data_IF_965128454072
#
_entry.id   IF_965128454072
#
_cell.length_a   1.000
_cell.length_b   1.000
_cell.length_c   1.000
_cell.angle_alpha   90.00
_cell.angle_beta   90.00
_cell.angle_gamma   90.00
#
_symmetry.space_group_name_H-M   'P 1'
#
loop_
_entity.id
_entity.type
_entity.pdbx_description
1 polymer ?
#
# COMPACT_ATOMS: atom_id res chain seq x y z
N UNK A 1 15.01 -13.88 -15.22
CA UNK A 1 13.34 -13.85 -15.18
C UNK A 1 12.87 -12.62 -15.42
N UNK A 2 11.64 -12.30 -16.48
CA UNK A 2 11.19 -10.95 -16.86
C UNK A 2 10.42 -10.32 -16.10
N UNK A 3 11.36 -9.23 -15.45
CA UNK A 3 10.94 -8.14 -14.31
C UNK A 3 9.38 -7.85 -15.05
N UNK A 4 8.16 -8.45 -14.10
CA UNK A 4 7.07 -7.57 -14.47
C UNK A 4 6.64 -6.62 -14.56
N UNK A 5 7.61 -5.43 -14.52
CA UNK A 5 7.73 -4.16 -14.04
C UNK A 5 7.24 -3.58 -15.32
N UNK A 6 7.55 -3.86 -16.58
CA UNK A 6 7.69 -3.26 -17.92
C UNK A 6 5.87 -3.19 -18.38
N UNK A 7 5.37 -4.22 -18.05
CA UNK A 7 4.13 -4.51 -18.10
C UNK A 7 3.52 -3.71 -17.22
N UNK A 8 3.13 -3.59 -15.87
CA UNK A 8 2.83 -2.90 -14.82
C UNK A 8 2.89 -1.30 -14.75
N UNK A 9 3.99 -1.11 -15.75
CA UNK A 9 4.14 0.55 -15.91
C UNK A 9 3.20 0.50 -17.82
N UNK A 10 3.06 -0.16 -18.30
CA UNK A 10 2.25 -0.41 -19.50
C UNK A 10 1.22 0.50 -19.59
N UNK A 11 0.22 -0.82 -18.63
CA UNK A 11 -0.75 -0.65 -18.22
C UNK A 11 -1.34 0.28 -17.52
N UNK A 12 -0.35 1.20 -16.70
CA UNK A 12 -1.02 1.99 -15.74
C UNK A 12 0.00 3.66 -16.37
N UNK A 13 0.55 3.44 -17.44
CA UNK A 13 1.36 4.56 -17.95
C UNK A 13 0.27 5.67 -18.42
N UNK A 14 -0.69 5.64 -18.70
CA UNK A 14 -1.87 6.56 -18.82
C UNK A 14 -1.98 7.51 -18.11
N UNK A 15 -1.72 6.97 -16.73
CA UNK A 15 -2.26 7.82 -14.90
C UNK A 15 -1.17 7.61 -14.24
N UNK A 16 -0.43 6.78 -14.17
CA UNK A 16 0.68 6.61 -13.15
C UNK A 16 2.13 6.32 -13.80
N UNK A 17 2.78 7.54 -13.91
CA UNK A 17 4.52 7.48 -13.74
C UNK A 17 5.44 6.98 -12.74
N UNK A 18 5.61 5.50 -13.45
CA UNK A 18 6.53 4.89 -11.85
C UNK A 18 7.88 5.21 -11.95
N UNK A 19 8.55 5.84 -10.76
CA UNK A 19 9.56 6.15 -10.98
C UNK A 19 10.77 5.22 -10.67
N UNK A 20 10.49 4.76 -9.19
CA UNK A 20 11.33 3.68 -8.76
C UNK A 20 10.52 3.13 -7.96
N UNK A 21 11.17 1.70 -7.31
CA UNK A 21 10.65 1.43 -6.37
C UNK A 21 10.97 1.19 -5.09
N UNK A 22 9.88 1.32 -4.06
CA UNK A 22 10.24 1.90 -2.67
C UNK A 22 10.30 0.50 -2.03
N UNK A 23 9.74 -0.43 -2.12
CA UNK A 23 10.00 -1.46 -1.13
C UNK A 23 9.17 -2.66 -2.09
N UNK A 24 9.02 -3.68 -1.33
CA UNK A 24 8.91 -5.51 -1.48
C UNK A 24 8.43 -6.24 -0.64
N UNK A 25 7.25 -6.46 -0.73
CA UNK A 25 7.02 -7.54 0.84
C UNK A 25 6.32 -8.66 0.00
N UNK A 26 6.30 -9.90 0.56
CA UNK A 26 5.54 -11.04 0.46
C UNK A 26 4.28 -11.15 -0.28
N UNK A 27 3.49 -10.02 -0.16
CA UNK A 27 2.23 -9.50 -0.78
C UNK A 27 2.34 -8.47 -1.85
N UNK A 28 3.17 -8.06 -1.81
CA UNK A 28 2.75 -6.51 -3.06
C UNK A 28 4.16 -5.65 -3.32
N UNK A 29 4.29 -5.15 -4.03
CA UNK A 29 5.09 -4.40 -4.11
C UNK A 29 5.17 -2.68 -4.58
N UNK A 30 5.28 -2.08 -3.73
CA UNK A 30 5.49 -0.30 -3.34
C UNK A 30 6.27 0.47 -4.43
N UNK A 31 5.66 0.99 -5.28
CA UNK A 31 6.65 2.01 -6.22
C UNK A 31 6.32 3.41 -5.99
N UNK A 32 7.00 4.37 -6.14
CA UNK A 32 7.08 5.88 -6.03
C UNK A 32 6.24 6.22 -7.34
N UNK A 33 5.15 6.63 -7.37
CA UNK A 33 4.96 7.12 -8.92
C UNK A 33 4.37 8.57 -9.24
N UNK A 34 4.12 8.77 -10.46
CA UNK A 34 3.81 10.78 -9.99
C UNK A 34 2.45 10.21 -11.02
N UNK A 35 1.40 10.63 -10.42
CA UNK A 35 -0.07 10.93 -10.73
C UNK A 35 -0.37 12.06 -11.89
N UNK A 36 -0.17 11.39 -13.08
CA UNK A 36 -0.41 12.15 -14.06
C UNK A 36 -1.23 13.46 -14.05
N UNK A 37 -2.53 12.40 -13.62
CA UNK A 37 -3.92 13.49 -13.58
C UNK A 37 -3.72 14.22 -12.23
N UNK A 38 -3.58 14.50 -11.39
CA UNK A 38 -3.37 15.29 -10.23
C UNK A 38 -1.76 15.82 -10.09
N UNK A 39 -1.42 15.59 -10.78
CA UNK A 39 0.33 16.42 -10.98
C UNK A 39 1.06 15.99 -9.36
N UNK A 40 0.97 14.67 -8.83
CA UNK A 40 1.39 14.66 -7.34
C UNK A 40 2.17 13.25 -7.41
N UNK A 41 2.85 12.90 -6.41
CA UNK A 41 3.46 11.83 -5.97
C UNK A 41 3.04 11.01 -5.35
N UNK A 42 2.66 10.02 -5.56
CA UNK A 42 2.07 8.99 -4.82
C UNK A 42 3.03 7.72 -4.16
N UNK A 43 1.99 6.83 -3.49
CA UNK A 43 2.59 5.03 -3.85
C UNK A 43 1.92 4.52 -4.24
N UNK A 44 2.05 3.51 -4.84
CA UNK A 44 1.14 2.77 -6.05
C UNK A 44 1.54 1.25 -5.35
N UNK A 45 0.99 1.03 -4.80
CA UNK A 45 0.99 -0.43 -4.38
C UNK A 45 0.45 -1.87 -5.23
N UNK A 46 0.89 -2.45 -5.66
CA UNK A 46 0.59 -3.32 -6.48
C UNK A 46 0.56 -4.58 -5.77
N UNK A 47 -0.59 -5.78 -6.13
CA UNK A 47 -0.31 -6.76 -5.31
C UNK A 47 0.01 -8.32 -6.58
N UNK A 48 1.11 -8.90 -5.41
CA UNK A 48 1.46 -10.20 -6.63
C UNK A 48 0.48 -11.03 -6.91
N UNK A 49 1.05 -11.23 -8.71
CA UNK A 49 -0.44 -11.82 -9.26
C UNK A 49 -0.77 -12.93 -8.42
N UNK A 50 -0.27 -14.35 -7.94
CA UNK A 50 -0.37 -14.83 -7.11
C UNK A 50 -1.54 -14.67 -6.12
N UNK A 51 -1.35 -13.73 -5.26
CA UNK A 51 -2.19 -13.29 -4.35
C UNK A 51 -3.84 -12.37 -4.70
N UNK A 52 -3.25 -11.81 -6.27
CA UNK A 52 -4.21 -11.36 -6.53
C UNK A 52 -5.77 -12.52 -7.39
N UNK A 53 -4.98 -13.69 -7.98
CA UNK A 53 -5.68 -15.12 -7.98
C UNK A 53 -6.91 -15.69 -7.00
N UNK A 54 -5.59 -15.38 -5.86
CA UNK A 54 -6.61 -16.07 -4.56
C UNK A 54 -7.42 -15.09 -4.25
N UNK A 55 -7.70 -14.34 -4.09
CA UNK A 55 -8.37 -13.20 -3.55
C UNK A 55 -9.64 -12.44 -4.23
N UNK A 56 -9.24 -12.55 -5.79
CA UNK A 56 -10.19 -12.22 -6.42
C UNK A 56 -10.21 -10.77 -7.04
N UNK A 57 -11.08 -10.44 -7.90
CA UNK A 57 -11.47 -8.79 -8.24
C UNK A 57 -12.69 -8.40 -7.76
N UNK A 58 -13.78 -9.12 -7.81
CA UNK A 58 -14.81 -8.82 -6.85
C UNK A 58 -14.60 -8.61 -5.43
N UNK A 59 -13.97 -9.62 -4.63
CA UNK A 59 -13.68 -9.37 -2.93
C UNK A 59 -12.74 -7.88 -2.93
N UNK A 60 -11.33 -8.02 -3.79
CA UNK A 60 -10.33 -6.67 -3.71
C UNK A 60 -11.26 -5.61 -3.34
N UNK A 61 -12.54 -5.45 -4.78
CA UNK A 61 -13.43 -3.70 -4.76
C UNK A 61 -14.20 -3.70 -3.26
N UNK A 62 -14.57 -5.18 -2.83
CA UNK A 62 -15.41 -4.81 -1.86
C UNK A 62 -14.44 -4.31 -0.52
N UNK A 63 -13.49 -5.02 -0.24
CA UNK A 63 -12.08 -4.70 0.96
C UNK A 63 -11.78 -3.09 0.53
N UNK A 64 -11.85 -2.50 -0.32
CA UNK A 64 -10.96 -1.10 -0.96
C UNK A 64 -11.92 -0.46 -0.28
N UNK A 65 -13.72 -0.86 -0.71
CA UNK A 65 -14.37 0.20 -0.70
C UNK A 65 -14.57 0.83 1.12
N UNK A 66 -14.99 -0.27 1.83
CA UNK A 66 -14.49 -0.35 3.44
C UNK A 66 -13.66 -0.07 3.46
N UNK A 67 -12.31 0.23 3.07
CA UNK A 67 -11.05 0.40 3.55
C UNK A 67 -10.99 1.75 3.80
N UNK A 68 -11.91 2.15 2.00
CA UNK A 68 -11.64 3.65 1.57
C UNK A 68 -12.83 4.42 2.30
N UNK A 69 -13.55 3.82 3.19
CA UNK A 69 -14.42 4.55 4.11
C UNK A 69 -13.54 5.30 5.02
N UNK A 70 -12.59 4.60 5.89
CA UNK A 70 -11.93 5.36 6.79
C UNK A 70 -11.33 6.51 6.52
N UNK A 71 -11.32 7.37 7.74
CA UNK A 71 -10.61 8.75 7.86
C UNK A 71 -10.53 8.72 9.52
N UNK A 72 -8.84 8.82 9.53
CA UNK A 72 -8.20 9.00 11.11
C UNK A 72 -6.69 8.90 10.44
N UNK A 73 -6.77 9.88 11.57
CA UNK A 73 -4.97 10.91 11.29
C UNK A 73 -3.84 9.74 11.03
N UNK A 74 -3.83 8.78 11.36
CA UNK A 74 -2.61 7.53 11.78
C UNK A 74 -3.15 6.76 10.51
N UNK A 75 -4.04 6.81 9.71
CA UNK A 75 -4.35 5.68 9.07
C UNK A 75 -4.10 6.57 7.56
N UNK A 76 -3.60 5.67 6.42
CA UNK A 76 -3.18 6.71 5.51
C UNK A 76 -4.61 6.20 4.63
N UNK A 77 -4.87 7.50 3.68
CA UNK A 77 -6.21 7.48 2.93
C UNK A 77 -6.04 6.61 1.96
N UNK A 78 -6.97 5.93 1.34
CA UNK A 78 -6.81 6.03 -0.01
C UNK A 78 -7.04 6.72 -1.10
N UNK A 79 -6.21 7.13 -2.33
CA UNK A 79 -6.59 7.96 -3.41
C UNK A 79 -7.45 7.16 -4.72
N UNK A 80 -7.13 5.87 -4.98
CA UNK A 80 -7.42 4.91 -6.55
C UNK A 80 -7.18 3.77 -5.83
N UNK A 81 -7.73 2.52 -6.63
CA UNK A 81 -7.64 1.39 -6.71
C UNK A 81 -8.21 0.84 -8.01
N UNK A 82 -7.66 -0.38 -8.30
CA UNK A 82 -8.27 -0.80 -9.71
C UNK A 82 -7.21 -2.02 -10.18
N UNK A 83 -8.17 -2.51 -11.08
CA UNK A 83 -7.24 -3.72 -12.07
C UNK A 83 -6.60 -3.16 -13.37
N UNK A 84 -5.76 -3.69 -13.29
CA UNK A 84 -4.39 -3.23 -14.58
C UNK A 84 -4.30 -4.60 -15.49
N UNK A 85 -4.00 -4.35 -16.46
CA UNK A 85 -3.28 -5.95 -17.29
C UNK A 85 -4.70 -6.01 -18.30
N UNK A 86 -4.40 -7.21 -19.57
CA UNK A 86 -5.78 -7.55 -20.16
C UNK A 86 -5.69 -8.39 -19.55
N UNK A 87 -6.91 -9.39 -19.66
CA UNK A 87 -7.34 -11.06 -19.19
C UNK A 87 -7.61 -11.45 -20.58
N UNK A 88 -7.24 -11.31 -21.79
CA UNK A 88 -7.46 -11.58 -23.21
C UNK A 88 -5.98 -12.28 -23.85
N UNK A 89 -4.61 -11.43 -22.94
CA UNK A 89 -3.15 -12.00 -22.92
C UNK A 89 -2.72 -13.37 -22.32
N UNK A 90 -3.80 -13.40 -21.06
CA UNK A 90 -3.03 -14.56 -20.74
C UNK A 90 -2.13 -14.36 -19.67
N UNK A 91 -1.86 -13.14 -19.75
CA UNK A 91 -0.88 -12.29 -18.53
C UNK A 91 -1.39 -11.74 -17.16
N UNK A 92 -2.55 -12.25 -16.70
CA UNK A 92 -3.26 -12.38 -15.68
C UNK A 92 -3.80 -10.82 -15.57
N UNK A 93 -4.51 -10.66 -14.76
CA UNK A 93 -5.10 -9.29 -14.02
C UNK A 93 -4.30 -8.59 -12.75
N UNK A 94 -4.09 -7.17 -12.61
CA UNK A 94 -3.26 -6.78 -11.50
C UNK A 94 -4.14 -6.04 -11.01
N UNK A 95 -4.19 -6.06 -9.78
CA UNK A 95 -4.75 -5.42 -8.32
C UNK A 95 -4.06 -4.14 -7.59
N UNK A 96 -4.24 -3.27 -7.47
CA UNK A 96 -3.82 -1.77 -7.27
C UNK A 96 -4.58 -0.76 -6.59
N UNK A 97 -3.61 -0.27 -5.39
CA UNK A 97 -4.27 0.46 -5.23
C UNK A 97 -3.30 2.16 -5.01
N UNK A 98 -3.72 3.14 -4.93
CA UNK A 98 -3.13 4.57 -4.91
C UNK A 98 -2.84 5.03 -3.17
N UNK A 99 -1.79 5.52 -2.68
CA UNK A 99 -2.01 6.17 -1.49
C UNK A 99 -0.81 7.18 -1.44
N UNK A 100 -1.12 8.01 -0.31
CA UNK A 100 -0.24 9.60 -0.48
C UNK A 100 1.35 8.78 -0.59
N UNK A 101 2.48 9.78 -1.07
CA UNK A 101 3.59 9.15 -1.05
C UNK A 101 4.08 9.83 0.51
N UNK A 102 4.47 9.03 1.71
CA UNK A 102 4.88 10.24 2.66
C UNK A 102 6.59 10.13 2.38
N UNK A 103 6.99 11.07 2.66
CA UNK A 103 8.73 10.91 2.95
C UNK A 103 8.86 10.68 4.52
N UNK A 104 9.83 10.11 4.62
CA UNK A 104 10.21 9.63 6.03
C UNK A 104 10.57 8.21 6.03
N UNK A 105 10.54 7.45 6.88
CA UNK A 105 10.98 6.32 7.42
C UNK A 105 10.15 5.39 7.66
N UNK A 106 10.05 3.96 7.76
CA UNK A 106 9.21 3.17 8.27
C UNK A 106 10.02 2.65 9.72
N UNK A 107 9.13 2.19 10.70
CA UNK A 107 9.20 1.89 12.19
C UNK A 107 11.08 0.90 11.72
N UNK A 108 11.07 -0.12 10.84
CA UNK A 108 11.70 -1.19 10.76
C UNK A 108 12.93 -0.06 10.51
N UNK A 109 12.89 0.72 9.06
CA UNK A 109 14.72 1.31 9.15
C UNK A 109 14.66 2.21 10.61
N UNK A 110 14.04 2.93 11.18
CA UNK A 110 14.51 3.15 12.14
C UNK A 110 15.10 2.59 13.48
N UNK A 111 14.37 1.38 13.56
CA UNK A 111 14.68 0.32 14.34
C UNK A 111 16.36 -0.37 13.85
N UNK A 112 16.82 -0.69 12.59
CA UNK A 112 17.54 -1.10 12.23
C UNK A 112 18.78 -0.10 12.31
N UNK A 113 18.09 1.25 12.70
CA UNK A 113 19.35 1.90 12.49
C UNK A 113 20.00 2.28 14.12
N UNK A 114 18.57 2.29 15.54
CA UNK A 114 18.80 2.52 16.12
C UNK A 114 18.70 1.44 17.49
N UNK A 115 18.30 0.41 16.93
CA UNK A 115 18.44 -0.75 17.42
C UNK A 115 17.30 -1.15 18.76
N UNK A 116 16.94 0.51 19.04
CA UNK A 116 15.83 0.53 20.09
C UNK A 116 15.35 1.76 20.37
N UNK A 117 14.11 2.30 20.61
CA UNK A 117 13.23 3.29 20.68
C UNK A 117 13.64 3.69 21.92
N UNK A 118 13.68 5.33 22.19
CA UNK A 118 13.10 5.57 24.18
C UNK A 118 11.78 5.07 24.34
N UNK A 119 11.32 4.66 25.53
CA UNK A 119 10.41 4.85 26.21
C UNK A 119 9.07 5.40 25.83
N UNK A 120 9.61 7.08 25.48
CA UNK A 120 8.54 7.86 25.56
C UNK A 120 7.68 7.60 23.79
N UNK A 121 9.29 7.38 22.98
CA UNK A 121 8.29 7.56 22.07
C UNK A 121 7.74 6.19 21.65
N UNK A 122 8.48 4.78 22.36
CA UNK A 122 7.95 3.34 21.67
C UNK A 122 6.43 3.57 22.52
N UNK A 123 6.24 4.35 23.51
CA UNK A 123 4.61 4.52 23.88
C UNK A 123 3.54 5.50 23.47
N UNK A 124 4.17 6.29 22.40
CA UNK A 124 3.38 7.34 21.27
C UNK A 124 3.27 6.85 20.57
N UNK A 125 4.57 6.01 19.77
CA UNK A 125 4.14 5.45 18.10
C UNK A 125 3.18 4.20 18.98
N UNK A 126 3.30 3.38 19.78
CA UNK A 126 1.79 2.08 20.12
C UNK A 126 0.76 2.83 20.15
N UNK A 127 0.63 3.92 20.87
CA UNK A 127 -0.89 4.82 21.22
C UNK A 127 -1.53 5.22 20.06
N UNK A 128 -0.44 5.64 19.02
CA UNK A 128 -1.39 6.11 17.80
C UNK A 128 -1.66 4.81 17.04
N UNK A 129 -0.67 3.72 17.28
CA UNK A 129 -1.23 2.89 16.07
C UNK A 129 -2.62 1.98 16.74
N UNK A 130 -2.57 1.64 18.33
CA UNK A 130 -3.99 1.41 18.86
C UNK A 130 -4.64 2.05 18.45
N UNK A 131 -4.85 3.56 18.68
CA UNK A 131 -6.05 4.14 18.40
C UNK A 131 -6.50 4.03 16.67
N UNK A 132 -5.68 4.09 15.87
CA UNK A 132 -6.15 3.77 14.81
C UNK A 132 -6.49 2.21 14.50
N UNK A 133 -5.92 1.29 15.19
CA UNK A 133 -7.01 -0.32 14.76
C UNK A 133 -8.14 -0.17 16.00
N UNK A 134 -8.15 0.53 16.89
CA UNK A 134 -9.24 0.57 17.37
C UNK A 134 -10.57 1.24 16.35
N UNK A 135 -10.24 2.67 15.91
CA UNK A 135 -10.85 2.76 14.86
C UNK A 135 -11.73 1.97 13.70
N UNK A 136 -10.40 1.60 13.18
CA UNK A 136 -10.56 0.34 12.16
C UNK A 136 -11.42 -0.49 12.30
N UNK A 137 -11.16 -1.35 13.56
CA UNK A 137 -11.88 -2.38 14.32
C UNK A 137 -13.78 -2.10 14.19
N UNK A 138 -13.71 -0.29 14.48
CA UNK A 138 -15.13 -0.58 15.23
C UNK A 138 -15.97 -0.05 13.25
N UNK A 139 -14.99 0.21 12.46
CA UNK A 139 -15.45 0.29 11.21
C UNK A 139 -15.57 -1.48 10.68
N UNK A 140 -15.22 -2.52 10.88
CA UNK A 140 -15.51 -3.41 10.64
C UNK A 140 -14.10 -4.35 9.78
N UNK A 141 -12.61 -3.15 10.13
CA UNK A 141 -12.08 -3.26 9.46
C UNK A 141 -10.53 -3.81 10.29
N UNK A 142 -9.89 -4.93 10.29
CA UNK A 142 -8.74 -5.71 10.67
C UNK A 142 -7.98 -5.82 9.95
N UNK A 143 -6.83 -5.43 10.73
CA UNK A 143 -5.52 -4.89 8.97
C UNK A 143 -4.62 -6.61 9.00
N UNK A 144 -4.82 -7.36 9.75
CA UNK A 144 -4.22 -8.59 10.12
C UNK A 144 -2.64 -8.90 9.80
N UNK A 145 -1.57 -7.63 9.68
CA UNK A 145 -0.23 -7.87 9.57
C UNK A 145 0.56 -6.58 9.82
N UNK A 146 0.36 -6.05 10.81
CA UNK A 146 0.75 -4.86 11.86
C UNK A 146 2.25 -5.95 12.26
N UNK A 147 2.96 -4.89 11.62
CA UNK A 147 4.80 -5.25 11.80
C UNK A 147 5.03 -3.57 11.62
N UNK A 148 6.25 -3.81 11.89
CA UNK A 148 7.27 -2.40 12.11
C UNK A 148 7.30 -1.82 10.43
N UNK A 149 7.01 -2.69 8.85
CA UNK A 149 7.72 -2.36 7.49
C UNK A 149 6.40 -1.54 7.08
N UNK A 150 5.16 -1.78 8.51
CA UNK A 150 3.88 -1.41 7.97
C UNK A 150 3.45 -0.05 8.79
N UNK A 151 4.64 0.86 9.35
CA UNK A 151 4.18 1.74 10.00
C UNK A 151 5.23 2.83 9.66
N UNK A 152 4.20 3.72 9.15
CA UNK A 152 5.44 4.67 8.64
C UNK A 152 5.47 6.41 9.64
N UNK A 153 6.43 6.99 9.69
CA UNK A 153 7.03 8.02 11.17
C UNK A 153 7.09 9.11 10.23
#
# INVERSE_FOLDING_TARGET
MSDPLPRRVAALADRYRIERELGQGGMATVYLAQDLKHDRKVALKVLKPELAAVIGAERFVVEIKTTAALQHPHILPLFDSGEAGKRESGEGVFLYYVMPYIEGETLRTKLDRETQLGIDEAVNITRAVADALDYAHRHGVIHRDIKPENILL
#
